data_IF_329249476685
#
_entry.id   IF_329249476685
#
_cell.length_a   1.000
_cell.length_b   1.000
_cell.length_c   1.000
_cell.angle_alpha   90.00
_cell.angle_beta   90.00
_cell.angle_gamma   90.00
#
_symmetry.space_group_name_H-M   'P 1'
#
loop_
_entity.id
_entity.type
_entity.pdbx_description
1 polymer ?
#
# COMPACT_ATOMS: atom_id res chain seq x y z
N UNK A 1 16.46 10.77 -6.96
CA UNK A 1 15.16 10.61 -8.02
C UNK A 1 14.08 10.38 -6.74
N UNK A 2 13.06 11.10 -6.92
CA UNK A 2 11.83 10.38 -6.66
C UNK A 2 11.66 9.26 -7.46
N UNK A 3 11.09 7.76 -6.80
CA UNK A 3 10.48 7.13 -7.94
C UNK A 3 9.07 6.33 -7.35
N UNK A 4 8.24 5.97 -8.25
CA UNK A 4 7.02 5.18 -8.17
C UNK A 4 7.18 3.85 -8.21
N UNK A 5 6.53 3.43 -7.20
CA UNK A 5 6.96 1.84 -6.19
C UNK A 5 5.18 1.32 -6.02
N UNK A 6 5.34 0.64 -7.04
CA UNK A 6 3.96 -0.45 -6.81
C UNK A 6 3.98 -1.11 -5.33
N UNK A 7 3.28 -1.28 -4.54
CA UNK A 7 2.43 -1.99 -3.44
C UNK A 7 1.35 -2.77 -3.40
N UNK A 8 1.45 -3.89 -4.04
CA UNK A 8 0.43 -4.96 -4.32
C UNK A 8 0.12 -5.67 -3.37
N UNK A 9 -1.08 -5.77 -2.76
CA UNK A 9 -1.10 -7.05 -1.72
C UNK A 9 -3.09 -6.75 -1.61
N UNK A 10 -3.27 -7.77 -0.64
CA UNK A 10 -4.43 -8.11 -0.46
C UNK A 10 -4.55 -7.58 0.95
N UNK A 11 -5.31 -6.31 0.84
CA UNK A 11 -5.82 -5.23 1.75
C UNK A 11 -6.83 -5.98 3.10
N UNK A 12 -7.50 -6.50 2.68
CA UNK A 12 -8.52 -6.93 3.44
C UNK A 12 -8.26 -7.91 4.84
N UNK A 13 -7.10 -8.25 5.10
CA UNK A 13 -6.35 -9.23 5.58
C UNK A 13 -4.95 -8.45 6.23
N UNK A 14 -4.72 -7.33 5.33
CA UNK A 14 -3.13 -7.30 5.52
C UNK A 14 -2.94 -5.76 5.45
N UNK A 15 -3.69 -4.85 5.87
CA UNK A 15 -3.95 -3.36 5.78
C UNK A 15 -2.74 -2.62 6.39
N UNK A 16 -2.68 -3.06 7.83
CA UNK A 16 -1.77 -2.70 9.04
C UNK A 16 -0.57 -2.70 8.19
N UNK A 17 -0.21 -4.25 7.65
CA UNK A 17 1.25 -4.40 7.34
C UNK A 17 1.53 -3.16 5.88
N UNK A 18 0.61 -3.31 5.17
CA UNK A 18 1.01 -2.58 3.76
C UNK A 18 0.93 -1.30 4.11
N UNK A 19 0.53 0.11 5.28
CA UNK A 19 0.31 1.17 5.68
C UNK A 19 1.62 1.17 6.36
N UNK A 20 2.14 0.33 7.05
CA UNK A 20 3.58 0.85 7.70
C UNK A 20 4.56 0.26 6.25
N UNK A 21 4.69 -0.13 5.65
CA UNK A 21 5.29 -0.28 4.15
C UNK A 21 5.59 0.74 3.61
N UNK A 22 4.38 1.63 3.27
CA UNK A 22 3.94 2.54 2.62
C UNK A 22 4.33 3.56 3.00
N UNK A 23 4.20 4.11 4.72
CA UNK A 23 4.88 4.75 4.94
C UNK A 23 6.70 4.80 5.02
N UNK A 24 7.20 3.93 5.11
CA UNK A 24 8.38 3.86 5.58
C UNK A 24 9.27 4.11 3.93
N UNK A 25 8.29 3.80 3.01
CA UNK A 25 8.86 4.27 1.21
C UNK A 25 8.56 5.77 1.50
N UNK A 26 7.23 6.15 1.36
CA UNK A 26 7.14 7.61 1.37
C UNK A 26 8.02 8.74 2.77
N UNK A 27 8.47 8.02 3.95
CA UNK A 27 9.41 8.88 4.52
C UNK A 27 10.90 8.62 3.16
N UNK A 28 10.94 8.08 2.54
CA UNK A 28 12.53 7.96 1.36
C UNK A 28 12.35 8.45 0.58
N UNK A 29 11.53 9.45 0.55
CA UNK A 29 11.00 10.64 -0.69
C UNK A 29 10.33 9.50 -1.90
N UNK A 30 9.91 8.66 -2.09
CA UNK A 30 9.29 8.01 -2.85
C UNK A 30 7.84 7.73 -2.91
N UNK A 31 6.79 8.25 -4.34
CA UNK A 31 5.60 7.72 -4.29
C UNK A 31 5.08 6.31 -4.25
N UNK A 32 4.18 5.73 -3.59
CA UNK A 32 3.47 4.51 -3.58
C UNK A 32 2.18 4.25 -4.77
N UNK A 33 2.10 4.00 -5.53
CA UNK A 33 1.16 3.28 -5.96
C UNK A 33 0.09 1.58 -5.39
N UNK A 34 -0.64 2.19 -4.39
CA UNK A 34 -1.10 0.54 -3.58
C UNK A 34 -2.14 0.25 -4.41
N UNK A 35 -1.98 -1.41 -5.12
CA UNK A 35 -3.08 -2.18 -5.79
C UNK A 35 -3.59 -3.22 -4.84
N UNK A 36 -5.01 -2.77 -4.84
CA UNK A 36 -5.65 -4.21 -3.63
C UNK A 36 -6.59 -5.07 -4.80
N UNK A 37 -5.77 -6.18 -4.53
CA UNK A 37 -6.06 -7.60 -4.90
C UNK A 37 -6.86 -8.71 -3.89
N UNK A 38 -7.07 -8.37 -3.13
CA UNK A 38 -8.34 -9.44 -1.69
C UNK A 38 -9.41 -9.13 -2.41
N UNK A 39 -9.97 -10.72 -1.78
CA UNK A 39 -11.19 -10.56 -2.32
C UNK A 39 -11.86 -11.38 -1.22
N UNK A 40 -11.28 -11.00 -0.17
CA UNK A 40 -12.29 -11.62 1.39
C UNK A 40 -13.34 -10.62 1.86
N UNK A 41 -12.86 -9.40 1.55
CA UNK A 41 -13.59 -7.75 1.66
C UNK A 41 -13.17 -7.09 1.36
N UNK A 42 -13.57 -5.79 1.98
CA UNK A 42 -12.99 -4.36 1.87
C UNK A 42 -11.81 -4.20 2.33
N UNK A 43 -10.88 -3.35 1.67
CA UNK A 43 -9.60 -2.76 2.08
C UNK A 43 -10.18 -1.60 3.51
N UNK A 44 -9.13 -1.80 4.90
CA UNK A 44 -9.44 -0.79 5.97
C UNK A 44 -9.00 0.84 5.55
N UNK A 45 -8.17 0.70 4.09
CA UNK A 45 -8.07 2.19 3.97
C UNK A 45 -8.37 2.12 2.35
N UNK A 46 -8.53 3.10 1.60
CA UNK A 46 -8.58 4.00 0.22
C UNK A 46 -7.63 3.40 -0.57
N UNK A 47 -6.85 2.90 -1.42
CA UNK A 47 -5.62 2.91 -2.33
C UNK A 47 -5.74 4.35 -3.03
N UNK A 48 -4.18 4.43 -3.32
CA UNK A 48 -4.49 6.02 -4.03
C UNK A 48 -3.01 5.52 -4.78
#
# INVERSE_FOLDING_TARGET
>A
MSKTIVLAGALDTKSADYRFVKDLIEARGHETVLVDFGILGDAAFSPT
#
